data_IF_010399954624
#
_entry.id   IF_010399954624
#
_cell.length_a   1.000
_cell.length_b   1.000
_cell.length_c   1.000
_cell.angle_alpha   90.00
_cell.angle_beta   90.00
_cell.angle_gamma   90.00
#
_symmetry.space_group_name_H-M   'P 1'
#
loop_
_entity.id
_entity.type
_entity.pdbx_description
1 polymer ?
#
# COMPACT_ATOMS: atom_id res chain seq x y z
N UNK A 1 11.10 69.67 23.20
CA UNK A 1 11.03 68.82 23.79
C UNK A 1 9.72 67.40 23.53
N UNK A 2 8.96 68.06 23.43
CA UNK A 2 7.55 67.26 23.46
C UNK A 2 7.24 66.78 22.19
N UNK A 3 7.47 67.39 21.30
CA UNK A 3 7.35 66.91 19.45
C UNK A 3 8.00 66.00 19.74
N UNK A 4 9.26 65.18 20.26
CA UNK A 4 9.75 64.37 20.13
C UNK A 4 9.51 62.78 20.55
N UNK A 5 8.72 63.25 21.70
CA UNK A 5 8.15 62.19 22.68
C UNK A 5 6.69 61.63 22.05
N UNK A 6 6.09 62.25 21.60
CA UNK A 6 4.88 61.73 20.30
C UNK A 6 5.60 60.85 19.38
N UNK A 7 6.49 61.50 18.75
CA UNK A 7 7.29 60.05 17.30
C UNK A 7 7.45 58.78 18.33
N UNK A 8 8.43 59.12 19.52
CA UNK A 8 9.11 57.52 19.76
C UNK A 8 7.87 56.67 20.66
N UNK A 9 6.75 57.47 20.83
CA UNK A 9 5.39 56.20 21.39
C UNK A 9 4.59 56.04 20.21
N UNK A 10 4.65 56.14 18.90
CA UNK A 10 4.60 55.53 17.64
C UNK A 10 5.10 54.57 17.21
N UNK A 11 6.23 54.60 17.47
CA UNK A 11 7.22 53.60 16.80
C UNK A 11 6.97 52.24 18.02
N UNK A 12 6.78 52.48 19.14
CA UNK A 12 6.59 51.12 19.82
C UNK A 12 5.37 50.00 19.67
N UNK A 13 4.16 50.81 19.24
CA UNK A 13 3.08 50.52 18.83
C UNK A 13 3.31 49.53 17.65
N UNK A 14 4.25 49.55 16.71
CA UNK A 14 4.18 49.09 15.29
C UNK A 14 5.31 46.91 15.69
N UNK A 15 5.44 46.88 16.97
CA UNK A 15 5.97 45.76 17.29
C UNK A 15 5.49 44.45 17.42
N UNK A 16 4.10 44.64 17.01
CA UNK A 16 3.14 43.24 17.39
C UNK A 16 2.72 42.35 16.40
N UNK A 17 3.28 42.77 15.14
CA UNK A 17 2.61 41.60 14.09
C UNK A 17 3.58 40.57 13.31
N UNK A 18 4.29 39.75 13.71
CA UNK A 18 5.40 39.08 13.02
C UNK A 18 5.12 37.41 13.37
N UNK A 19 4.58 37.28 14.18
CA UNK A 19 4.37 35.74 14.82
C UNK A 19 3.79 35.10 13.62
N UNK A 20 4.35 34.11 12.74
CA UNK A 20 3.82 33.19 11.78
C UNK A 20 3.00 32.42 12.35
N UNK A 21 1.36 32.35 11.90
CA UNK A 21 0.81 31.26 12.37
C UNK A 21 1.25 29.88 12.14
N UNK A 22 1.25 29.19 13.24
CA UNK A 22 1.79 27.81 13.00
C UNK A 22 1.05 26.88 12.26
N UNK A 23 1.51 26.54 10.78
CA UNK A 23 1.44 25.77 9.54
C UNK A 23 1.12 24.20 9.67
N UNK A 24 -0.65 24.01 10.08
CA UNK A 24 -0.66 22.73 10.76
C UNK A 24 -1.06 22.15 9.41
N UNK A 25 -0.57 21.58 8.59
CA UNK A 25 -0.73 20.47 7.03
C UNK A 25 -2.07 19.61 7.87
N UNK A 26 -2.95 19.76 8.18
CA UNK A 26 -4.10 18.71 7.93
C UNK A 26 -4.27 17.76 6.86
N UNK A 27 -3.30 16.88 6.73
CA UNK A 27 -3.67 15.57 5.59
C UNK A 27 -4.71 14.36 6.39
N UNK A 28 -5.96 15.07 6.29
CA UNK A 28 -6.61 14.35 6.49
C UNK A 28 -7.52 13.64 4.79
N UNK A 29 -6.99 12.40 4.54
CA UNK A 29 -7.24 12.22 3.35
C UNK A 29 -8.89 11.90 3.35
N UNK A 30 -9.60 12.81 2.28
CA UNK A 30 -10.95 13.15 2.26
C UNK A 30 -12.09 11.77 1.96
N UNK A 31 -11.10 10.52 2.27
CA UNK A 31 -12.08 9.73 1.36
C UNK A 31 -11.13 8.18 1.78
N UNK A 32 -11.61 7.97 2.41
CA UNK A 32 -10.88 6.05 3.19
C UNK A 32 -11.48 5.20 1.76
N UNK A 33 -11.43 4.85 0.48
CA UNK A 33 -11.54 4.42 0.10
C UNK A 33 -11.01 2.76 0.10
N UNK A 34 -12.48 2.79 0.74
CA UNK A 34 -12.51 1.18 1.41
C UNK A 34 -12.69 0.48 0.22
N UNK A 35 -11.54 0.26 -0.22
CA UNK A 35 -12.12 -1.30 -1.68
C UNK A 35 -12.34 -2.54 -1.26
N UNK A 36 -13.45 -2.80 -0.96
CA UNK A 36 -13.91 -3.71 -0.80
C UNK A 36 -13.04 -5.12 -1.42
N UNK A 37 -12.15 -5.88 -0.60
CA UNK A 37 -11.04 -6.25 -1.02
C UNK A 37 -11.43 -7.44 -1.95
N UNK A 38 -12.07 -7.34 -3.46
CA UNK A 38 -12.40 -8.59 -3.80
C UNK A 38 -11.85 -9.62 -4.14
N UNK A 39 -11.68 -10.92 -3.58
CA UNK A 39 -10.98 -11.82 -3.41
C UNK A 39 -10.36 -12.63 -1.93
N UNK A 40 -10.18 -13.61 -2.42
CA UNK A 40 -9.60 -14.87 -1.47
C UNK A 40 -8.73 -14.94 -0.65
N UNK A 41 -8.60 -14.28 0.77
CA UNK A 41 -6.98 -14.54 1.42
C UNK A 41 -6.32 -15.38 1.37
N UNK A 42 -5.23 -15.22 0.67
CA UNK A 42 -3.86 -16.03 0.19
C UNK A 42 -3.59 -16.88 1.90
N UNK A 43 -3.21 -17.60 2.08
CA UNK A 43 -2.21 -18.35 3.07
C UNK A 43 -0.88 -18.17 3.37
N UNK A 44 -0.91 -17.93 4.70
CA UNK A 44 0.46 -17.87 4.82
C UNK A 44 1.43 -18.06 4.57
N UNK A 45 1.46 -19.85 4.07
CA UNK A 45 2.10 -20.88 3.47
C UNK A 45 3.20 -20.47 2.54
N UNK A 46 2.23 -19.99 1.49
CA UNK A 46 2.21 -19.44 0.02
C UNK A 46 3.54 -18.20 0.32
N UNK A 47 3.33 -18.14 1.48
CA UNK A 47 3.56 -16.16 1.13
C UNK A 47 5.28 -16.22 0.52
N UNK A 48 6.03 -17.14 1.21
CA UNK A 48 7.63 -16.96 0.30
C UNK A 48 7.92 -16.98 -0.79
N UNK A 49 6.86 -17.72 -1.32
CA UNK A 49 6.78 -18.06 -2.58
C UNK A 49 6.01 -16.84 -3.52
N UNK A 50 5.12 -16.39 -2.99
CA UNK A 50 4.56 -15.48 -3.38
C UNK A 50 5.51 -14.14 -3.60
N UNK A 51 6.35 -13.82 -2.42
CA UNK A 51 7.23 -12.82 -2.71
C UNK A 51 8.01 -12.64 -3.12
N UNK A 52 9.13 -13.94 -3.71
CA UNK A 52 9.73 -14.26 -4.56
C UNK A 52 9.45 -13.80 -5.80
N UNK A 53 10.45 -13.13 -6.70
CA UNK A 53 10.28 -12.75 -8.20
C UNK A 53 10.79 -13.72 -9.23
N UNK A 54 11.10 -14.78 -8.68
CA UNK A 54 11.56 -15.99 -9.84
C UNK A 54 10.62 -17.03 -9.90
N UNK A 55 10.02 -18.22 -10.29
CA UNK A 55 9.52 -19.21 -10.90
C UNK A 55 9.96 -20.16 -10.15
N UNK A 56 8.85 -20.66 -9.30
CA UNK A 56 8.93 -21.74 -8.15
C UNK A 56 7.82 -22.46 -8.19
N UNK A 57 8.17 -23.88 -7.60
CA UNK A 57 6.88 -24.89 -7.12
C UNK A 57 6.91 -25.17 -5.66
N UNK A 58 5.90 -25.60 -5.16
CA UNK A 58 5.63 -26.36 -3.89
C UNK A 58 4.82 -27.75 -4.37
N UNK A 59 5.51 -28.29 -3.71
CA UNK A 59 5.14 -29.83 -3.94
C UNK A 59 4.39 -30.99 -2.58
N UNK A 60 3.05 -30.94 -2.61
CA UNK A 60 2.35 -31.58 -1.69
C UNK A 60 1.94 -32.73 -1.90
N UNK A 61 1.24 -33.76 -0.93
CA UNK A 61 1.46 -35.19 -1.20
C UNK A 61 0.20 -35.18 -2.43
N UNK A 62 -0.81 -34.25 -2.86
CA UNK A 62 -2.38 -34.21 -3.32
C UNK A 62 -1.94 -33.52 -4.70
N UNK A 63 -0.97 -32.54 -4.57
CA UNK A 63 -0.85 -31.55 -5.65
C UNK A 63 0.40 -31.00 -5.93
N UNK A 64 1.13 -30.46 -7.21
CA UNK A 64 2.11 -29.72 -7.47
C UNK A 64 1.06 -27.99 -7.59
N UNK A 65 1.90 -27.33 -6.66
CA UNK A 65 1.88 -25.61 -6.59
C UNK A 65 3.01 -25.26 -7.92
N UNK A 66 2.86 -24.34 -8.96
CA UNK A 66 3.83 -23.90 -9.24
C UNK A 66 3.13 -21.96 -9.22
N UNK A 67 4.59 -21.27 -9.08
CA UNK A 67 4.48 -19.86 -8.56
C UNK A 67 5.31 -19.36 -10.26
N UNK A 68 4.48 -18.88 -11.04
CA UNK A 68 5.30 -17.87 -12.11
C UNK A 68 5.68 -17.00 -11.90
N UNK A 69 6.20 -16.00 -12.88
CA UNK A 69 6.89 -14.17 -12.51
C UNK A 69 6.02 -14.01 -12.36
N UNK A 70 6.39 -12.87 -11.06
CA UNK A 70 5.73 -11.60 -11.31
C UNK A 70 5.47 -10.52 -11.61
N UNK A 71 4.09 -10.33 -12.05
CA UNK A 71 4.34 -8.65 -12.91
C UNK A 71 3.27 -8.09 -12.46
N UNK A 72 3.45 -6.88 -12.89
CA UNK A 72 2.70 -5.58 -12.33
C UNK A 72 1.06 -5.62 -12.86
N UNK A 73 0.24 -5.19 -12.49
CA UNK A 73 -0.97 -5.31 -13.00
C UNK A 73 -1.53 -4.24 -13.32
N UNK A 74 -2.41 -4.22 -14.13
CA UNK A 74 -2.97 -2.44 -14.81
C UNK A 74 -3.39 -1.38 -13.66
N UNK A 75 -3.85 -2.21 -12.57
CA UNK A 75 -3.91 -1.36 -11.04
C UNK A 75 -2.79 -1.19 -10.30
N UNK A 76 -1.70 -1.21 -10.75
CA UNK A 76 -0.09 -1.30 -10.36
C UNK A 76 -0.13 -2.22 -8.76
N UNK A 77 -1.00 -3.32 -8.76
CA UNK A 77 -0.26 -4.32 -8.00
C UNK A 77 0.58 -5.04 -7.89
N UNK A 78 1.76 -5.82 -7.60
CA UNK A 78 1.98 -6.82 -7.85
C UNK A 78 1.94 -8.32 -7.58
N UNK A 79 1.17 -8.82 -8.94
CA UNK A 79 0.66 -9.90 -9.26
C UNK A 79 1.27 -11.20 -9.58
N UNK A 80 0.96 -12.61 -9.96
CA UNK A 80 1.86 -13.59 -10.22
C UNK A 80 0.94 -14.49 -10.13
N UNK A 81 0.85 -15.36 -11.21
CA UNK A 81 0.03 -16.66 -11.34
C UNK A 81 0.22 -17.89 -11.20
N UNK A 82 -0.65 -18.99 -10.22
CA UNK A 82 -0.41 -19.79 -9.43
C UNK A 82 -0.99 -20.90 -10.16
N UNK A 83 -0.19 -21.92 -10.72
CA UNK A 83 -1.14 -22.98 -11.33
C UNK A 83 -1.14 -24.28 -10.22
N UNK A 84 -2.39 -24.77 -9.99
CA UNK A 84 -2.72 -25.87 -8.99
C UNK A 84 -2.67 -26.85 -9.80
N UNK A 85 -1.57 -28.11 -9.62
CA UNK A 85 -2.29 -29.42 -10.78
C UNK A 85 -1.69 -30.52 -9.69
N UNK A 86 -3.11 -30.84 -9.41
CA UNK A 86 -3.35 -32.14 -8.85
C UNK A 86 -3.11 -33.16 -9.58
N UNK A 87 -2.60 -34.36 -8.88
CA UNK A 87 -2.35 -35.90 -9.31
C UNK A 87 -3.75 -36.28 -9.85
N UNK A 88 -4.77 -35.93 -9.79
CA UNK A 88 -5.64 -36.53 -10.81
C UNK A 88 -5.86 -36.16 -11.83
N UNK A 89 -4.79 -35.18 -12.42
CA UNK A 89 -4.71 -34.65 -13.77
C UNK A 89 -5.69 -33.04 -13.70
N UNK A 90 -6.10 -33.23 -12.50
CA UNK A 90 -7.25 -31.80 -12.48
C UNK A 90 -6.29 -30.23 -12.07
N UNK A 91 -6.17 -29.36 -13.42
CA UNK A 91 -5.55 -28.09 -13.19
C UNK A 91 -6.02 -27.14 -13.09
N UNK A 92 -5.60 -26.01 -12.20
CA UNK A 92 -6.68 -25.08 -11.77
C UNK A 92 -5.14 -23.68 -11.95
N UNK A 93 -5.79 -22.62 -12.77
CA UNK A 93 -4.98 -21.56 -12.73
C UNK A 93 -5.78 -20.50 -11.85
N UNK A 94 -4.80 -19.48 -11.24
CA UNK A 94 -5.76 -18.52 -10.35
C UNK A 94 -4.08 -17.53 -10.40
N UNK A 95 -4.96 -16.35 -10.08
CA UNK A 95 -3.80 -14.54 -10.11
C UNK A 95 -3.71 -14.70 -8.61
N UNK A 96 -2.83 -14.42 -7.79
CA UNK A 96 -2.61 -14.01 -6.48
C UNK A 96 -2.27 -12.23 -7.01
N UNK A 97 -2.53 -11.48 -6.03
CA UNK A 97 -2.12 -9.95 -6.03
C UNK A 97 -2.23 -9.39 -4.57
N UNK A 98 -0.93 -8.95 -4.44
CA UNK A 98 -0.40 -8.10 -3.36
C UNK A 98 -0.93 -6.73 -3.03
N UNK A 99 -1.42 -6.81 -1.75
CA UNK A 99 -1.76 -5.50 -1.46
C UNK A 99 -0.51 -4.51 -1.39
N UNK A 100 -0.81 -3.65 -2.00
CA UNK A 100 -0.22 -2.14 -1.98
C UNK A 100 0.57 -1.54 -0.42
N UNK A 101 1.17 -1.67 -0.95
CA UNK A 101 2.30 -0.68 0.83
C UNK A 101 1.97 0.49 0.89
N UNK A 102 0.78 0.76 2.02
CA UNK A 102 1.22 2.32 2.30
C UNK A 102 2.26 2.33 3.70
N UNK A 103 3.07 1.66 4.00
CA UNK A 103 3.98 1.80 4.63
C UNK A 103 5.59 0.95 3.93
N UNK A 104 6.64 1.28 4.48
CA UNK A 104 7.59 0.35 4.58
C UNK A 104 7.63 -0.66 4.73
N UNK A 105 7.47 -0.51 6.13
CA UNK A 105 7.44 -1.90 7.28
C UNK A 105 6.38 -2.81 6.86
N UNK A 106 5.10 -2.35 6.46
CA UNK A 106 4.08 -3.34 6.33
C UNK A 106 4.22 -4.15 5.62
N UNK A 107 3.63 -5.78 6.57
CA UNK A 107 3.69 -7.07 5.69
C UNK A 107 2.33 -7.07 5.07
N UNK A 108 3.00 -7.19 3.41
CA UNK A 108 1.49 -7.23 2.48
C UNK A 108 0.81 -8.52 2.55
N UNK A 109 -0.70 -8.68 2.73
CA UNK A 109 -1.58 -9.42 2.06
C UNK A 109 -1.62 -9.64 0.96
N UNK A 110 -1.85 -11.39 0.13
CA UNK A 110 -2.20 -11.75 -0.93
C UNK A 110 -3.29 -12.51 -0.88
N UNK A 111 -4.05 -11.85 -2.16
CA UNK A 111 -5.48 -12.33 -2.42
C UNK A 111 -5.63 -13.17 -3.78
N UNK A 112 -6.29 -13.98 -4.19
CA UNK A 112 -6.55 -14.73 -5.04
C UNK A 112 -7.23 -13.69 -5.78
N UNK A 113 -7.72 -13.33 -6.92
CA UNK A 113 -8.57 -13.03 -7.67
C UNK A 113 -9.60 -13.46 -8.53
N UNK A 114 -10.67 -13.40 -8.03
CA UNK A 114 -11.85 -14.29 -8.65
C UNK A 114 -11.67 -14.39 -9.85
N UNK A 115 -12.36 -15.43 -10.24
CA UNK A 115 -12.23 -16.00 -11.87
C UNK A 115 -13.89 -15.40 -12.44
N UNK A 116 -13.91 -14.01 -13.20
CA UNK A 116 -14.84 -13.61 -14.04
C UNK A 116 -15.23 -14.43 -14.81
#
# INVERSE_FOLDING_TARGET
>A
MFKYICIAGVLVLMVGCTTSTRNVEAKVPLVETRVEKNGEKVSTLYRQFLESNENESLKTPEQTIYFQDSYLSALGQKCRNVLFESNNGVSVKRVACAENKLFSDQVRAWYFIPNL
#
